data_IF_098555771144
#
_entry.id   IF_098555771144
#
_cell.length_a   1.000
_cell.length_b   1.000
_cell.length_c   1.000
_cell.angle_alpha   90.00
_cell.angle_beta   90.00
_cell.angle_gamma   90.00
#
_symmetry.space_group_name_H-M   'P 1'
#
loop_
_entity.id
_entity.type
_entity.pdbx_description
1 polymer ?
#
# COMPACT_ATOMS: atom_id res chain seq x y z
N UNK A 1 15.03 -5.32 23.66
CA UNK A 1 14.18 -4.34 24.39
C UNK A 1 14.57 -2.80 23.76
N UNK A 2 15.69 -2.40 24.62
CA UNK A 2 16.11 -0.92 23.89
C UNK A 2 16.56 -0.85 22.51
N UNK A 3 17.16 -1.77 21.99
CA UNK A 3 17.67 -1.48 20.29
C UNK A 3 16.17 -1.82 19.50
N UNK A 4 15.20 -2.71 19.79
CA UNK A 4 14.14 -2.16 18.65
C UNK A 4 13.16 -1.08 19.31
N UNK A 5 13.38 -0.30 20.04
CA UNK A 5 12.42 0.65 20.25
C UNK A 5 13.58 2.17 19.94
N UNK A 6 14.85 1.85 19.88
CA UNK A 6 15.72 2.82 19.11
C UNK A 6 15.42 2.78 17.41
N UNK A 7 15.42 1.70 16.70
CA UNK A 7 14.85 1.37 15.24
C UNK A 7 13.57 1.99 14.91
N UNK A 8 12.59 2.03 15.80
CA UNK A 8 11.45 2.31 15.71
C UNK A 8 11.60 3.72 15.81
N UNK A 9 12.36 4.32 16.37
CA UNK A 9 12.83 5.67 16.50
C UNK A 9 13.15 6.12 15.74
N UNK A 10 14.34 5.80 14.85
CA UNK A 10 15.29 5.93 13.74
C UNK A 10 14.15 6.08 12.23
N UNK A 11 13.12 4.83 12.01
CA UNK A 11 11.98 4.64 10.99
C UNK A 11 11.11 5.88 10.88
N UNK A 12 10.95 6.33 12.29
CA UNK A 12 9.51 7.84 12.44
C UNK A 12 10.41 8.61 11.90
N UNK A 13 11.64 8.93 12.30
CA UNK A 13 12.33 10.14 12.60
C UNK A 13 12.51 10.38 10.86
N UNK A 14 13.11 9.19 10.16
CA UNK A 14 13.13 9.29 8.68
C UNK A 14 11.84 9.66 7.67
N UNK A 15 10.62 9.05 7.90
CA UNK A 15 9.06 8.88 7.75
C UNK A 15 9.09 10.79 8.07
N UNK A 16 9.53 11.08 8.98
CA UNK A 16 8.60 12.53 9.22
C UNK A 16 9.80 13.72 9.06
N UNK A 17 11.18 13.40 8.43
CA UNK A 17 12.27 14.11 7.93
C UNK A 17 11.31 14.14 6.56
N UNK A 18 11.69 13.22 5.36
CA UNK A 18 11.12 13.01 4.43
C UNK A 18 9.67 13.55 4.08
N UNK A 19 9.05 13.34 5.19
CA UNK A 19 7.12 14.35 5.28
C UNK A 19 7.23 15.81 4.97
N UNK A 20 8.00 16.02 5.89
CA UNK A 20 8.63 17.40 6.70
C UNK A 20 9.17 18.50 4.75
N UNK A 21 10.03 17.73 4.87
CA UNK A 21 10.34 18.14 3.54
C UNK A 21 9.58 18.73 2.17
N UNK A 22 9.00 17.24 2.15
CA UNK A 22 7.78 17.45 0.59
C UNK A 22 6.88 18.52 1.93
N UNK A 23 6.01 18.84 2.19
CA UNK A 23 5.69 20.06 3.34
C UNK A 23 6.00 20.94 2.70
N UNK A 24 7.78 21.53 3.03
CA UNK A 24 8.25 22.47 2.91
C UNK A 24 8.44 22.67 1.40
N UNK A 25 8.99 21.60 0.50
CA UNK A 25 8.67 22.19 -0.86
C UNK A 25 7.65 22.43 -1.85
N UNK A 26 6.48 21.30 -1.23
CA UNK A 26 5.46 21.41 -2.18
C UNK A 26 3.66 21.28 -1.22
N UNK A 27 4.12 22.56 -0.53
CA UNK A 27 3.07 22.75 0.48
C UNK A 27 1.56 22.60 -0.18
N UNK A 28 0.87 22.23 -1.11
CA UNK A 28 -0.05 22.79 -2.09
C UNK A 28 -0.39 22.11 -2.80
N UNK A 29 0.67 20.72 -2.76
CA UNK A 29 0.17 19.56 -3.72
C UNK A 29 -0.34 18.86 -3.15
N UNK A 30 -1.21 17.77 -3.63
CA UNK A 30 -1.96 16.80 -3.26
C UNK A 30 -0.64 14.83 -3.38
N UNK A 31 -0.54 14.92 -2.40
CA UNK A 31 0.83 13.89 -2.16
C UNK A 31 -0.29 12.49 -1.68
N UNK A 32 -0.02 11.42 -2.65
CA UNK A 32 -0.25 9.93 -1.99
C UNK A 32 0.73 8.95 -1.29
N UNK A 33 1.07 9.34 -0.49
CA UNK A 33 1.82 8.41 0.37
C UNK A 33 1.22 6.34 0.48
N UNK A 34 2.37 6.32 0.29
CA UNK A 34 2.31 4.88 0.92
C UNK A 34 3.14 4.05 1.61
N UNK A 35 3.82 3.56 2.41
CA UNK A 35 4.69 2.50 3.41
C UNK A 35 5.56 1.78 2.10
N UNK A 36 6.75 2.01 2.04
CA UNK A 36 8.04 0.81 1.86
C UNK A 36 8.40 -0.52 2.58
N UNK A 37 8.62 -1.24 2.24
CA UNK A 37 9.02 -2.14 3.23
C UNK A 37 9.78 -2.07 3.98
N UNK A 38 10.86 -1.06 4.31
CA UNK A 38 11.75 -0.31 4.93
C UNK A 38 11.29 0.49 5.73
N UNK A 39 9.83 1.23 5.45
CA UNK A 39 9.22 1.87 6.90
C UNK A 39 8.69 1.92 8.14
N UNK A 40 9.01 0.29 8.21
CA UNK A 40 8.98 -0.29 9.38
C UNK A 40 10.32 -0.87 10.40
N UNK A 41 9.84 -0.97 11.53
CA UNK A 41 10.56 -1.54 12.45
C UNK A 41 10.35 -2.56 13.22
N UNK A 42 10.86 -4.19 13.57
CA UNK A 42 11.79 -4.58 12.31
C UNK A 42 11.52 -4.05 10.53
N UNK A 43 12.45 -3.97 9.76
CA UNK A 43 12.15 -4.13 8.35
C UNK A 43 11.50 -4.86 8.09
N UNK A 44 10.21 -4.74 7.41
CA UNK A 44 9.61 -6.08 6.44
C UNK A 44 8.30 -6.42 7.19
N UNK A 45 8.08 -6.45 9.04
CA UNK A 45 7.47 -6.79 9.51
C UNK A 45 6.34 -5.69 9.32
N UNK A 46 5.00 -5.98 8.54
CA UNK A 46 4.26 -5.06 9.00
C UNK A 46 3.33 -6.08 9.08
N UNK A 47 2.77 -5.31 9.90
CA UNK A 47 1.18 -6.47 11.20
C UNK A 47 0.17 -6.43 10.08
N UNK A 48 -1.03 -6.78 10.47
CA UNK A 48 -2.60 -6.95 9.81
C UNK A 48 -3.25 -5.74 10.87
N UNK A 49 -3.30 -5.35 12.10
CA UNK A 49 -3.51 -4.41 13.05
C UNK A 49 -3.10 -3.63 13.49
N UNK A 50 -3.46 -2.40 14.17
CA UNK A 50 -3.19 -1.19 14.54
C UNK A 50 -1.77 -1.21 15.41
N UNK A 51 -1.34 -0.53 15.17
CA UNK A 51 0.67 -0.01 15.51
C UNK A 51 0.62 1.38 15.85
N UNK A 52 1.56 1.46 17.06
CA UNK A 52 2.32 2.93 16.60
C UNK A 52 2.83 3.84 15.75
N UNK A 53 3.28 2.62 14.89
CA UNK A 53 3.92 3.22 13.57
C UNK A 53 2.83 3.29 12.62
N UNK A 54 1.89 2.93 12.28
CA UNK A 54 0.51 3.24 11.51
C UNK A 54 -0.09 4.38 12.03
N UNK A 55 -0.26 4.81 13.65
CA UNK A 55 -0.88 5.61 14.30
C UNK A 55 0.00 7.00 14.67
N UNK A 56 1.55 6.90 14.33
CA UNK A 56 2.45 8.01 13.74
C UNK A 56 2.54 8.77 12.68
N UNK A 57 2.21 7.68 11.68
CA UNK A 57 2.56 7.93 10.39
C UNK A 57 1.42 8.17 9.86
N UNK A 58 -0.24 7.93 10.28
CA UNK A 58 -1.09 8.38 10.09
C UNK A 58 -1.24 10.05 10.07
N UNK A 59 -0.35 10.27 11.62
CA UNK A 59 -0.90 11.80 12.13
C UNK A 59 0.11 12.42 11.03
N UNK A 60 0.93 12.24 10.73
CA UNK A 60 2.17 12.76 9.82
C UNK A 60 1.18 12.93 8.39
N UNK A 61 0.39 11.93 7.89
CA UNK A 61 -0.36 12.19 6.50
C UNK A 61 -1.52 12.33 6.14
N UNK A 62 -2.27 12.38 7.70
CA UNK A 62 -3.88 13.17 7.45
C UNK A 62 -4.08 13.90 6.53
N UNK A 63 -3.58 14.91 6.16
CA UNK A 63 -3.72 15.90 5.71
C UNK A 63 -3.44 15.78 4.35
N UNK A 64 -2.90 14.91 3.70
CA UNK A 64 -3.00 14.48 2.22
C UNK A 64 -3.90 13.28 2.05
N UNK A 65 -4.16 12.15 2.88
CA UNK A 65 -4.89 10.67 2.98
C UNK A 65 -6.55 11.07 3.31
N UNK A 66 -7.01 12.13 4.54
CA UNK A 66 -7.87 12.76 4.54
C UNK A 66 -8.18 11.63 5.75
N UNK A 67 -8.89 12.61 7.00
CA UNK A 67 -9.66 12.40 8.65
C UNK A 67 -9.80 10.69 8.06
N UNK A 68 -10.93 10.53 7.04
CA UNK A 68 -12.33 9.27 7.01
C UNK A 68 -11.30 7.99 7.16
N UNK A 69 -10.29 8.21 6.02
CA UNK A 69 -9.43 6.91 6.25
C UNK A 69 -8.50 6.26 7.26
N UNK A 70 -8.93 6.78 7.93
CA UNK A 70 -7.64 6.39 9.52
C UNK A 70 -8.25 4.90 9.74
N UNK A 71 -9.75 4.42 9.69
CA UNK A 71 -9.54 2.86 10.18
C UNK A 71 -8.54 2.01 9.23
N UNK A 72 -9.04 2.35 8.37
CA UNK A 72 -8.15 1.54 7.12
C UNK A 72 -6.59 1.39 7.05
N UNK A 73 -6.35 2.97 7.11
CA UNK A 73 -5.10 3.00 7.55
C UNK A 73 -4.14 2.64 8.90
N UNK A 74 -5.00 2.94 10.15
CA UNK A 74 -4.39 2.00 10.96
C UNK A 74 -4.67 0.79 11.10
N UNK A 75 -5.42 0.03 10.56
CA UNK A 75 -5.68 -1.52 10.11
C UNK A 75 -4.39 -2.20 9.68
N UNK A 76 -3.97 -1.53 8.47
CA UNK A 76 -3.19 -2.06 7.76
C UNK A 76 -2.36 -1.40 6.63
N UNK A 77 -2.39 -0.35 6.68
CA UNK A 77 -1.22 0.60 6.19
C UNK A 77 -2.11 1.19 4.67
N UNK A 78 -3.38 0.50 4.46
CA UNK A 78 -4.18 0.51 3.36
C UNK A 78 -5.34 2.15 3.02
N UNK A 79 -5.11 2.55 2.25
CA UNK A 79 -6.53 3.66 2.07
C UNK A 79 -7.02 3.85 0.62
N UNK A 80 -8.16 4.93 0.61
CA UNK A 80 -8.18 5.18 -0.66
C UNK A 80 -8.04 6.87 -0.41
N UNK A 81 -8.37 7.55 -1.86
CA UNK A 81 -8.10 8.49 -2.11
C UNK A 81 -8.91 9.09 -3.51
N UNK A 82 -10.13 10.07 -3.11
CA UNK A 82 -11.12 10.36 -4.59
C UNK A 82 -10.44 11.93 -4.26
N UNK A 83 -10.04 12.47 -5.71
CA UNK A 83 -9.82 13.86 -6.09
C UNK A 83 -11.75 14.52 -5.68
N UNK A 84 -11.62 15.75 -5.38
CA UNK A 84 -12.81 16.52 -5.35
C UNK A 84 -13.26 17.34 -5.91
N UNK A 85 -12.44 17.08 -7.47
CA UNK A 85 -13.05 17.58 -8.76
C UNK A 85 -13.92 16.45 -9.84
N UNK A 86 -14.47 15.85 -8.74
CA UNK A 86 -15.91 14.61 -9.85
C UNK A 86 -14.91 14.13 -10.60
N UNK A 87 -13.77 14.02 -11.01
CA UNK A 87 -13.45 12.95 -11.39
C UNK A 87 -13.80 11.64 -12.01
N UNK A 88 -14.62 11.16 -11.08
CA UNK A 88 -15.26 9.47 -11.06
C UNK A 88 -13.48 8.46 -11.20
N UNK A 89 -12.69 9.54 -9.97
CA UNK A 89 -11.71 8.19 -10.53
C UNK A 89 -11.61 8.24 -8.88
N UNK A 90 -10.91 6.76 -8.41
CA UNK A 90 -10.36 6.38 -7.18
C UNK A 90 -8.59 5.85 -7.04
N UNK A 91 -7.98 6.60 -6.02
CA UNK A 91 -6.86 6.01 -6.26
C UNK A 91 -7.11 4.60 -4.84
N UNK A 92 -6.54 3.87 -5.55
CA UNK A 92 -6.53 2.43 -4.46
C UNK A 92 -5.07 2.33 -3.90
N UNK A 93 -4.90 2.91 -2.75
CA UNK A 93 -3.56 2.73 -1.89
C UNK A 93 -3.14 1.29 -1.08
N UNK A 94 -2.41 0.38 -1.67
CA UNK A 94 -2.31 -0.72 -1.15
C UNK A 94 -1.24 -0.97 -0.17
N UNK A 95 -1.75 -1.52 0.77
CA UNK A 95 -0.41 -1.81 1.71
C UNK A 95 0.54 -3.19 0.89
N UNK A 96 1.03 -3.45 0.38
CA UNK A 96 1.77 -4.92 -0.20
C UNK A 96 2.45 -5.42 0.44
N UNK A 97 3.14 -4.91 1.49
CA UNK A 97 4.08 -4.86 2.40
C UNK A 97 3.88 -6.18 2.87
N UNK A 98 2.03 -6.50 3.69
CA UNK A 98 2.00 -7.43 3.94
C UNK A 98 2.10 -8.73 3.26
N UNK A 99 1.97 -8.72 2.28
CA UNK A 99 2.14 -9.79 1.25
C UNK A 99 3.46 -10.29 0.89
N UNK A 100 4.55 -9.66 1.45
CA UNK A 100 5.61 -9.90 1.34
C UNK A 100 6.54 -11.04 1.82
N UNK A 101 7.27 -12.16 0.99
CA UNK A 101 7.87 -13.27 1.59
C UNK A 101 8.91 -13.24 2.92
N UNK A 102 9.09 -12.10 2.84
CA UNK A 102 10.38 -11.73 3.90
C UNK A 102 9.59 -10.82 5.16
N UNK A 103 7.95 -10.95 5.03
CA UNK A 103 7.57 -10.11 6.31
C UNK A 103 7.16 -11.61 7.16
N UNK A 104 7.77 -11.03 8.39
CA UNK A 104 7.70 -12.04 9.53
C UNK A 104 6.68 -11.81 10.48
N UNK A 105 5.74 -10.86 10.40
CA UNK A 105 4.42 -9.94 11.20
C UNK A 105 3.55 -11.59 11.29
N UNK A 106 3.34 -11.60 12.46
CA UNK A 106 2.09 -12.33 13.02
C UNK A 106 0.75 -12.10 12.05
N UNK A 107 0.17 -12.50 11.63
CA UNK A 107 -1.28 -11.84 10.97
C UNK A 107 -2.54 -12.54 11.82
N UNK A 108 -3.66 -11.43 12.34
CA UNK A 108 -4.96 -12.08 12.93
C UNK A 108 -5.64 -12.86 11.97
N UNK A 109 -5.27 -12.39 10.38
CA UNK A 109 -5.63 -12.96 9.45
C UNK A 109 -5.02 -13.89 8.25
N UNK A 110 -4.57 -15.19 8.23
CA UNK A 110 -3.31 -15.18 7.13
C UNK A 110 -4.28 -15.71 5.99
N UNK A 111 -5.21 -15.68 6.05
CA UNK A 111 -6.32 -15.47 4.39
C UNK A 111 -6.12 -14.00 3.90
N UNK A 112 -6.31 -13.22 4.41
CA UNK A 112 -6.55 -12.01 3.73
C UNK A 112 -6.20 -10.52 5.17
N UNK A 113 -5.27 -10.99 5.17
CA UNK A 113 -4.19 -9.71 6.39
C UNK A 113 -4.57 -8.50 6.28
N UNK A 114 -5.73 -7.83 7.15
CA UNK A 114 -6.12 -6.80 7.53
C UNK A 114 -7.20 -6.86 7.31
N UNK A 115 -7.83 -7.73 6.07
CA UNK A 115 -8.69 -7.23 4.88
C UNK A 115 -8.50 -6.67 3.83
N UNK A 116 -7.58 -6.68 3.74
CA UNK A 116 -7.25 -6.01 2.52
C UNK A 116 -7.70 -6.12 1.36
N UNK A 117 -8.00 -7.28 0.83
CA UNK A 117 -8.27 -8.20 -0.67
C UNK A 117 -9.62 -8.00 -0.22
N UNK A 118 -10.18 -8.08 0.59
CA UNK A 118 -11.99 -7.94 0.60
C UNK A 118 -12.47 -6.58 0.64
N UNK A 119 -11.16 -5.33 0.93
CA UNK A 119 -11.57 -3.92 0.97
C UNK A 119 -11.70 -3.94 -0.65
N UNK A 120 -10.69 -3.85 -1.01
CA UNK A 120 -10.41 -3.88 -2.68
C UNK A 120 -11.11 -4.44 -3.60
N UNK A 121 -11.44 -5.62 -3.33
CA UNK A 121 -12.68 -6.24 -4.16
C UNK A 121 -14.33 -5.42 -3.29
N UNK A 122 -14.52 -4.81 -2.56
CA UNK A 122 -15.56 -3.83 -2.29
C UNK A 122 -15.75 -2.42 -3.57
N UNK A 123 -13.98 -1.87 -3.32
CA UNK A 123 -13.73 -1.11 -3.72
C UNK A 123 -14.23 -0.89 -5.38
N UNK A 124 -13.70 -2.03 -5.99
CA UNK A 124 -13.53 -2.20 -7.51
C UNK A 124 -14.90 -2.80 -7.75
N UNK A 125 -15.65 -3.46 -6.87
CA UNK A 125 -17.00 -3.47 -7.12
C UNK A 125 -18.04 -2.83 -7.22
N UNK A 126 -18.21 -1.55 -5.91
CA UNK A 126 -18.56 -0.41 -6.65
C UNK A 126 -18.19 0.91 -7.32
N UNK A 127 -16.73 1.05 -7.95
CA UNK A 127 -16.48 1.37 -8.84
C UNK A 127 -16.87 1.00 -10.40
N UNK A 128 -17.38 -0.61 -10.23
CA UNK A 128 -17.72 -1.08 -11.38
C UNK A 128 -19.34 -1.06 -12.05
N UNK A 129 -19.80 -1.11 -10.60
CA UNK A 129 -21.23 -1.04 -10.65
C UNK A 129 -21.62 0.68 -11.23
N UNK A 130 -21.15 2.12 -10.64
CA UNK A 130 -20.81 3.30 -11.05
C UNK A 130 -20.37 3.96 -11.90
N UNK A 131 -19.52 2.70 -12.73
CA UNK A 131 -18.97 2.90 -14.01
C UNK A 131 -17.87 4.07 -13.84
N UNK A 132 -16.94 4.08 -12.44
CA UNK A 132 -16.29 5.23 -12.12
C UNK A 132 -14.89 3.96 -12.32
N UNK A 133 -13.73 4.50 -12.48
CA UNK A 133 -12.41 4.48 -12.53
C UNK A 133 -11.43 4.02 -11.46
N UNK A 134 -10.54 2.90 -11.20
CA UNK A 134 -9.71 2.74 -10.55
C UNK A 134 -7.97 2.87 -10.52
N UNK A 135 -6.78 3.33 -10.45
CA UNK A 135 -6.26 3.42 -10.14
C UNK A 135 -5.02 2.81 -8.89
N UNK A 136 -4.47 1.50 -9.06
CA UNK A 136 -3.77 0.52 -7.94
C UNK A 136 -2.71 1.46 -7.51
N UNK A 137 -2.31 1.65 -6.91
CA UNK A 137 -0.48 2.41 -6.37
C UNK A 137 0.16 1.65 -5.10
N UNK A 138 0.96 0.81 -5.26
CA UNK A 138 1.59 -0.31 -3.80
C UNK A 138 3.17 0.03 -3.93
N UNK A 139 3.90 -0.49 -3.35
CA UNK A 139 5.20 -0.61 -2.72
C UNK A 139 5.29 -1.73 -3.97
N UNK A 140 5.71 -2.57 -3.27
CA UNK A 140 6.00 -4.46 -3.82
C UNK A 140 4.52 -4.53 -5.07
N UNK A 141 5.70 -5.01 -6.12
CA UNK A 141 4.68 -5.53 -7.07
C UNK A 141 4.51 -6.71 -6.99
N UNK A 142 3.24 -7.95 -7.55
CA UNK A 142 3.04 -8.85 -8.13
C UNK A 142 3.67 -9.29 -9.26
N UNK A 143 3.96 -10.95 -9.08
CA UNK A 143 5.04 -11.61 -10.04
C UNK A 143 6.42 -11.20 -9.95
N UNK A 144 7.56 -11.62 -10.89
CA UNK A 144 8.31 -11.06 -11.19
C UNK A 144 9.49 -10.32 -10.64
N UNK A 145 10.45 -10.59 -10.44
CA UNK A 145 11.66 -9.69 -10.28
C UNK A 145 12.08 -9.50 -11.51
N UNK A 146 12.47 -8.38 -12.68
CA UNK A 146 13.40 -8.62 -14.25
C UNK A 146 14.74 -9.48 -13.95
N UNK A 147 15.13 -8.50 -12.90
CA UNK A 147 16.65 -8.93 -12.46
C UNK A 147 17.36 -10.28 -12.07
N UNK A 148 16.08 -11.31 -11.49
CA UNK A 148 16.27 -12.36 -10.87
C UNK A 148 15.25 -13.57 -11.32
N UNK A 149 15.65 -14.75 -12.61
CA UNK A 149 14.85 -15.34 -12.90
C UNK A 149 14.12 -16.28 -11.79
N UNK A 150 12.81 -16.48 -12.12
CA UNK A 150 12.12 -17.50 -10.97
C UNK A 150 12.08 -16.93 -9.56
N UNK A 151 12.31 -15.60 -9.50
CA UNK A 151 12.02 -15.01 -7.85
C UNK A 151 10.23 -13.99 -8.33
N UNK A 152 10.06 -14.20 -6.88
CA UNK A 152 8.47 -13.25 -6.29
C UNK A 152 8.74 -13.06 -5.01
N UNK A 153 8.71 -11.29 -4.80
CA UNK A 153 8.67 -10.86 -3.61
C UNK A 153 7.56 -11.09 -3.08
N UNK A 154 6.29 -11.62 -3.51
CA UNK A 154 5.17 -11.37 -2.46
C UNK A 154 5.24 -13.49 -2.88
N UNK A 155 4.63 -13.59 -1.00
CA UNK A 155 3.94 -15.08 -0.96
C UNK A 155 2.71 -15.93 -1.90
N UNK A 156 2.99 -17.22 -2.86
CA UNK A 156 2.44 -17.61 -3.42
C UNK A 156 1.08 -17.37 -3.95
N UNK A 157 0.25 -17.39 -3.05
CA UNK A 157 -1.03 -17.46 -1.98
C UNK A 157 -1.49 -16.10 -2.63
N UNK A 158 -0.79 -14.92 -1.71
CA UNK A 158 -1.18 -13.78 -2.19
C UNK A 158 -0.96 -13.21 -3.28
N UNK A 159 0.21 -13.27 -3.81
CA UNK A 159 0.53 -13.00 -5.14
C UNK A 159 -0.70 -13.69 -6.32
N UNK A 160 -0.83 -14.54 -6.17
CA UNK A 160 -2.14 -15.36 -7.07
C UNK A 160 -3.43 -14.79 -7.03
N UNK A 161 -4.10 -14.34 -5.74
CA UNK A 161 -4.86 -14.09 -5.13
C UNK A 161 -5.31 -12.24 -5.68
N UNK A 162 -4.04 -11.59 -5.82
CA UNK A 162 -4.01 -10.28 -5.88
C UNK A 162 -4.38 -10.18 -7.60
N UNK A 163 -3.47 -10.63 -8.37
CA UNK A 163 -3.47 -11.48 -9.71
C UNK A 163 -4.83 -11.31 -10.64
N UNK A 164 -5.69 -12.88 -9.24
CA UNK A 164 -7.02 -12.95 -9.91
C UNK A 164 -7.66 -11.55 -10.23
N UNK A 165 -7.67 -10.87 -8.54
CA UNK A 165 -8.82 -9.58 -8.68
C UNK A 165 -8.30 -8.67 -9.02
N UNK A 166 -7.00 -8.14 -9.63
CA UNK A 166 -6.64 -7.39 -11.15
C UNK A 166 -7.27 -7.89 -12.38
N UNK A 167 -7.09 -9.16 -12.73
CA UNK A 167 -7.80 -9.70 -14.00
C UNK A 167 -9.28 -9.56 -13.85
N UNK A 168 -10.11 -10.44 -12.59
CA UNK A 168 -11.34 -9.78 -12.48
C UNK A 168 -12.19 -8.59 -13.02
N UNK A 169 -11.50 -7.60 -12.44
CA UNK A 169 -11.60 -6.31 -12.38
C UNK A 169 -10.76 -5.44 -13.47
N UNK A 170 -10.16 -5.66 -14.23
CA UNK A 170 -9.61 -5.34 -15.16
C UNK A 170 -10.06 -3.91 -16.65
N UNK A 171 -11.37 -4.28 -16.49
CA UNK A 171 -12.43 -2.94 -17.23
C UNK A 171 -12.41 -2.15 -16.21
N UNK A 172 -12.52 -1.94 -15.06
CA UNK A 172 -12.27 -0.77 -14.03
C UNK A 172 -11.36 -0.09 -13.38
N UNK A 173 -10.04 -0.81 -13.26
CA UNK A 173 -8.62 -0.53 -13.25
C UNK A 173 -8.05 0.06 -14.22
N UNK A 174 -7.41 1.30 -14.54
CA UNK A 174 -7.07 1.74 -15.32
C UNK A 174 -5.56 1.25 -15.59
N UNK A 175 -5.00 1.85 -14.51
CA UNK A 175 -3.36 1.70 -14.52
C UNK A 175 -2.93 0.86 -12.54
N UNK A 176 -1.85 0.50 -12.86
CA UNK A 176 -1.18 0.43 -11.64
C UNK A 176 0.27 0.90 -11.74
N UNK A 177 0.64 1.40 -10.86
CA UNK A 177 1.82 1.75 -10.18
C UNK A 177 2.22 1.01 -8.87
N UNK A 178 3.74 0.65 -9.00
CA UNK A 178 4.62 -0.06 -8.08
C UNK A 178 6.16 0.96 -8.25
N UNK A 179 6.85 0.15 -7.26
CA UNK A 179 8.39 0.52 -6.63
C UNK A 179 9.00 -0.56 -6.58
N UNK A 180 9.87 -0.42 -5.61
CA UNK A 180 10.83 -1.87 -4.88
C UNK A 180 11.87 -2.24 -5.53
N UNK A 181 11.70 -2.49 -7.02
CA UNK A 181 12.53 -3.00 -7.83
C UNK A 181 13.60 -2.40 -7.71
N UNK A 182 13.71 -0.89 -7.84
CA UNK A 182 14.49 0.53 -8.30
C UNK A 182 15.41 0.39 -9.70
N UNK A 183 14.74 -0.20 -10.61
CA UNK A 183 14.56 -0.36 -11.87
C UNK A 183 13.19 0.28 -12.62
N UNK A 184 13.63 0.45 -14.14
CA UNK A 184 12.08 0.88 -14.78
C UNK A 184 12.03 -0.38 -15.65
N UNK A 185 10.70 -0.89 -15.49
CA UNK A 185 9.89 -1.91 -15.74
C UNK A 185 8.38 -1.83 -16.01
N UNK A 186 7.70 -3.16 -16.47
CA UNK A 186 6.66 -2.60 -16.91
C UNK A 186 5.89 -4.67 -16.81
N UNK A 187 4.79 -4.57 -16.34
CA UNK A 187 3.97 -6.07 -16.48
C UNK A 187 2.99 -5.66 -17.28
N UNK A 188 2.82 -7.01 -17.97
CA UNK A 188 1.53 -6.77 -18.95
C UNK A 188 0.50 -8.28 -18.14
N UNK A 189 -0.88 -7.86 -17.67
CA UNK A 189 -1.41 -8.60 -17.14
C UNK A 189 -2.26 -9.66 -18.08
N UNK A 190 -2.50 -10.60 -18.28
CA UNK A 190 -3.26 -11.06 -19.20
C UNK A 190 -4.79 -11.68 -18.96
N UNK A 191 -5.61 -10.87 -19.29
CA UNK A 191 -6.70 -10.29 -19.22
C UNK A 191 -7.65 -11.66 -19.72
#
# INVERSE_FOLDING_TARGET
>A
MKQTLLRKIDVIDAINTTTSLIYQFFPNIQVLPLFGNHDYAPANDFPDYETSIYNITFELWKKWIGKDQRETFCKGGYYIYRPADNSNITFLMLNTNIYYRFNNANFTDVNDPGQQFAYMEKILSEAEEKGEMVHIVAHIPPGVFERTPNFTWMRPEYNKRLLKIMIKYSKTIKWMLFGHHHTDTFHILKV
#
